data_IF_575868885284
#
_entry.id   IF_575868885284
#
_cell.length_a   1.000
_cell.length_b   1.000
_cell.length_c   1.000
_cell.angle_alpha   90.00
_cell.angle_beta   90.00
_cell.angle_gamma   90.00
#
_symmetry.space_group_name_H-M   'P 1'
#
loop_
_entity.id
_entity.type
_entity.pdbx_description
1 polymer ?
#
# COMPACT_ATOMS: atom_id res chain seq x y z
N UNK A 1 -34.53 2.13 32.72
CA UNK A 1 -32.97 2.82 31.89
C UNK A 1 -32.45 2.38 30.80
N UNK A 2 -32.60 3.20 29.43
CA UNK A 2 -32.33 2.64 28.57
C UNK A 2 -31.02 1.58 28.49
N UNK A 3 -31.30 0.85 27.36
CA UNK A 3 -30.08 -0.18 26.84
C UNK A 3 -29.55 1.12 25.78
N UNK A 4 -28.25 1.49 26.20
CA UNK A 4 -27.32 2.33 25.23
C UNK A 4 -27.59 1.31 23.77
N UNK A 5 -27.92 1.24 23.21
CA UNK A 5 -27.76 0.56 21.52
C UNK A 5 -26.29 1.44 21.38
N UNK A 6 -24.78 0.22 21.25
CA UNK A 6 -23.81 0.78 20.18
C UNK A 6 -24.23 1.29 19.41
N UNK A 7 -23.92 2.47 18.53
CA UNK A 7 -23.85 2.77 17.47
C UNK A 7 -23.36 1.97 16.70
N UNK A 8 -24.02 0.88 14.91
CA UNK A 8 -23.25 0.48 14.56
C UNK A 8 -22.72 1.55 13.88
N UNK A 9 -21.36 1.09 14.22
CA UNK A 9 -20.01 2.07 13.06
C UNK A 9 -20.12 1.66 11.67
N UNK A 10 -20.87 2.81 11.08
CA UNK A 10 -20.66 2.46 9.41
C UNK A 10 -18.96 1.90 9.29
N UNK A 11 -19.19 1.06 8.93
CA UNK A 11 -17.62 0.46 7.90
C UNK A 11 -17.51 1.30 7.12
N UNK A 12 -16.44 1.86 6.57
CA UNK A 12 -15.96 2.65 5.32
C UNK A 12 -16.13 1.38 4.47
N UNK A 13 -16.56 1.54 3.21
CA UNK A 13 -16.83 1.07 1.92
C UNK A 13 -15.38 1.03 1.07
N UNK A 14 -14.50 -0.32 0.68
CA UNK A 14 -13.31 -0.49 0.22
C UNK A 14 -13.71 0.29 -1.28
N UNK A 15 -12.44 1.18 -1.25
CA UNK A 15 -12.16 1.76 -2.71
C UNK A 15 -10.92 1.75 -3.57
N UNK A 16 -10.65 2.18 -5.01
CA UNK A 16 -9.69 2.51 -5.29
C UNK A 16 -9.27 3.89 -4.70
N UNK A 17 -7.63 3.91 -4.26
CA UNK A 17 -6.83 4.65 -3.06
C UNK A 17 -7.20 4.90 -2.00
N UNK A 18 -7.81 3.68 -1.87
CA UNK A 18 -8.14 3.70 0.10
C UNK A 18 -6.49 2.64 0.34
N UNK A 19 -6.31 3.23 2.08
CA UNK A 19 -5.56 2.43 2.75
C UNK A 19 -5.97 2.00 3.09
N UNK A 20 -5.19 -0.24 3.39
CA UNK A 20 -5.76 -0.92 4.35
C UNK A 20 -4.49 -0.83 5.36
N UNK A 21 -4.40 -0.62 6.66
CA UNK A 21 -3.46 -0.68 7.53
C UNK A 21 -3.79 -2.00 8.45
N UNK A 22 -2.90 -3.23 8.52
CA UNK A 22 -2.81 -4.24 9.10
C UNK A 22 -2.84 -3.84 10.50
N UNK A 23 -3.73 -4.62 11.15
CA UNK A 23 -3.91 -4.67 12.53
C UNK A 23 -2.64 -5.64 13.04
N UNK A 24 -2.03 -4.66 14.55
CA UNK A 24 -0.44 -5.66 14.85
C UNK A 24 -0.40 -7.03 14.87
N UNK A 25 -1.89 -7.61 15.49
CA UNK A 25 -1.75 -8.95 15.53
C UNK A 25 -2.40 -9.77 13.99
N UNK A 26 -2.87 -8.84 13.17
CA UNK A 26 -2.83 -10.02 11.98
C UNK A 26 -2.41 -11.16 11.57
N UNK A 27 -3.44 -12.36 11.53
CA UNK A 27 -3.09 -13.25 11.52
C UNK A 27 -2.34 -13.83 10.61
N UNK A 28 -2.25 -13.01 9.51
CA UNK A 28 -1.12 -13.71 8.28
C UNK A 28 0.28 -12.83 8.62
N UNK A 29 1.35 -13.57 8.69
CA UNK A 29 2.43 -12.65 9.76
C UNK A 29 3.48 -12.05 8.44
N UNK A 30 3.00 -12.36 7.28
CA UNK A 30 3.38 -11.18 6.28
C UNK A 30 2.80 -10.30 5.59
N UNK A 31 1.56 -10.06 6.57
CA UNK A 31 0.79 -8.62 6.30
C UNK A 31 1.03 -7.94 7.99
N UNK A 32 1.85 -8.53 8.60
CA UNK A 32 2.20 -7.80 10.32
C UNK A 32 2.76 -6.45 9.88
N UNK A 33 2.22 -5.32 10.57
CA UNK A 33 2.53 -3.70 10.30
C UNK A 33 2.48 -3.33 8.81
N UNK A 34 1.90 -3.90 7.87
CA UNK A 34 1.72 -3.57 6.17
C UNK A 34 0.84 -2.53 6.53
N UNK A 35 0.91 -1.68 5.33
CA UNK A 35 -0.16 -0.54 4.97
C UNK A 35 -0.15 -1.43 3.07
N UNK A 36 -1.49 -1.08 2.69
CA UNK A 36 -1.30 -1.40 1.39
C UNK A 36 -2.49 -0.53 0.50
N UNK A 37 -2.27 -0.52 -0.44
CA UNK A 37 -3.09 0.61 -1.13
C UNK A 37 -3.70 -0.08 -2.18
N UNK A 38 -5.17 0.25 -2.08
CA UNK A 38 -6.36 -0.55 -2.83
C UNK A 38 -6.08 0.38 -4.55
N UNK A 39 -5.75 -0.23 -5.58
CA UNK A 39 -5.75 -0.36 -6.72
C UNK A 39 -6.87 -0.64 -7.73
N UNK A 40 -7.39 -1.59 -7.11
CA UNK A 40 -8.61 -2.12 -8.33
C UNK A 40 -9.81 -2.75 -6.90
N UNK A 41 -11.33 -2.53 -6.93
CA UNK A 41 -11.94 -3.15 -6.03
C UNK A 41 -13.00 -3.34 -7.11
N UNK A 42 -13.83 -4.41 -6.98
CA UNK A 42 -15.17 -4.19 -7.74
C UNK A 42 -15.61 -5.87 -7.20
N UNK A 43 -16.81 -5.99 -8.43
CA UNK A 43 -17.72 -7.39 -8.18
C UNK A 43 -16.47 -8.87 -8.28
N UNK A 44 -15.43 -8.47 -9.06
CA UNK A 44 -14.19 -9.59 -9.09
C UNK A 44 -13.20 -9.64 -8.10
N UNK A 45 -13.27 -9.06 -6.75
CA UNK A 45 -12.55 -9.18 -5.51
C UNK A 45 -11.70 -7.37 -5.43
N UNK A 46 -10.75 -7.63 -5.04
CA UNK A 46 -9.37 -6.14 -5.20
C UNK A 46 -8.17 -6.77 -5.36
N UNK A 47 -7.31 -5.75 -5.68
CA UNK A 47 -5.94 -5.77 -5.78
C UNK A 47 -5.66 -4.87 -4.61
N UNK A 48 -4.32 -4.72 -4.43
CA UNK A 48 -3.80 -4.21 -3.64
C UNK A 48 -2.12 -4.18 -3.34
N UNK A 49 -1.64 -3.26 -3.12
CA UNK A 49 0.38 -3.20 -2.79
C UNK A 49 0.66 -3.05 -1.58
N UNK A 50 1.13 -3.56 -0.82
CA UNK A 50 1.95 -3.51 0.29
C UNK A 50 3.17 -2.01 -0.28
N UNK A 51 2.96 -1.14 0.41
CA UNK A 51 3.67 -0.03 0.29
C UNK A 51 5.27 0.48 1.36
N UNK A 52 5.01 -0.64 1.92
CA UNK A 52 5.58 -0.04 3.38
C UNK A 52 6.83 -0.97 3.73
N UNK A 53 7.13 -2.40 2.90
CA UNK A 53 7.65 -2.86 3.02
C UNK A 53 9.12 -3.46 1.80
N UNK A 54 10.06 -2.33 2.47
CA UNK A 54 11.53 -2.21 0.85
C UNK A 54 12.38 -3.52 0.71
N UNK A 55 12.64 -4.07 -0.03
CA UNK A 55 13.58 -5.17 -0.21
C UNK A 55 14.81 -4.93 -0.25
N UNK A 56 15.82 -5.84 -0.43
CA UNK A 56 17.11 -4.89 -0.04
C UNK A 56 17.48 -4.96 -1.85
N UNK A 57 16.87 -5.15 -2.68
CA UNK A 57 17.11 -5.11 -4.26
C UNK A 57 16.57 -4.28 -4.93
N UNK A 58 17.53 -3.35 -5.77
CA UNK A 58 17.35 -2.04 -6.67
C UNK A 58 16.81 -2.68 -7.63
N UNK A 59 15.58 -1.75 -7.99
CA UNK A 59 14.67 -1.70 -9.58
C UNK A 59 15.98 -2.49 -10.43
N UNK A 60 17.20 -1.50 -10.93
CA UNK A 60 17.91 -1.93 -12.01
C UNK A 60 19.07 -2.92 -11.61
N UNK A 61 18.70 -4.06 -10.42
CA UNK A 61 19.34 -5.19 -10.28
C UNK A 61 18.29 -6.31 -10.39
N UNK A 62 16.94 -5.86 -10.18
CA UNK A 62 15.64 -6.48 -10.53
C UNK A 62 15.63 -6.83 -11.51
N UNK A 63 15.72 -5.94 -12.64
CA UNK A 63 15.25 -6.03 -14.07
C UNK A 63 16.41 -5.92 -15.22
N UNK A 64 16.50 -7.04 -15.94
CA UNK A 64 17.51 -6.64 -17.12
C UNK A 64 17.45 -6.12 -18.21
N UNK A 65 18.26 -4.77 -18.50
CA UNK A 65 17.99 -4.27 -19.19
C UNK A 65 17.30 -2.74 -19.02
N UNK A 66 17.58 -2.42 -17.75
CA UNK A 66 16.92 -1.40 -17.03
C UNK A 66 18.36 -0.64 -16.57
N UNK A 67 17.65 0.79 -17.10
CA UNK A 67 18.67 2.09 -16.77
C UNK A 67 19.37 1.84 -15.23
N UNK A 68 20.37 2.53 -15.20
CA UNK A 68 20.78 2.86 -13.41
C UNK A 68 19.99 3.18 -12.87
N UNK A 69 19.42 3.36 -11.65
CA UNK A 69 18.16 3.98 -11.16
C UNK A 69 17.99 3.68 -9.66
N UNK A 70 18.59 4.48 -9.09
CA UNK A 70 18.71 4.14 -6.97
C UNK A 70 17.45 4.21 -6.81
N UNK A 71 16.54 3.31 -6.95
CA UNK A 71 14.89 3.39 -6.40
C UNK A 71 14.90 1.61 -5.66
N UNK A 72 14.45 1.63 -4.43
CA UNK A 72 14.51 0.01 -3.91
C UNK A 72 12.57 -0.53 -4.82
N UNK A 73 13.16 -1.80 -4.84
CA UNK A 73 11.82 -2.49 -4.75
C UNK A 73 10.76 -2.77 -3.20
N UNK A 74 9.57 -2.88 -3.21
CA UNK A 74 9.03 -3.12 -2.20
C UNK A 74 8.31 -4.00 -2.44
N UNK A 75 8.18 -5.15 -1.54
CA UNK A 75 6.91 -6.39 -1.68
C UNK A 75 5.70 -6.14 -1.41
N UNK A 76 4.98 -6.14 -2.40
CA UNK A 76 3.51 -5.78 -2.74
C UNK A 76 2.63 -6.48 -2.22
N UNK A 77 3.10 -7.97 -2.03
CA UNK A 77 2.51 -9.09 -1.36
C UNK A 77 2.51 -10.40 -2.72
N UNK A 78 1.80 -12.06 -2.01
CA UNK A 78 2.50 -13.08 -2.21
C UNK A 78 2.43 -13.39 -3.49
N UNK A 79 1.51 -12.90 -4.04
CA UNK A 79 1.13 -13.71 -5.37
C UNK A 79 1.98 -12.49 -6.52
N UNK A 80 2.49 -13.75 -7.82
CA UNK A 80 3.13 -12.90 -9.03
C UNK A 80 4.42 -11.79 -8.37
N UNK A 81 5.06 -12.63 -7.33
CA UNK A 81 6.19 -12.01 -7.37
C UNK A 81 7.61 -12.41 -8.45
N UNK A 82 7.41 -12.44 -9.85
CA UNK A 82 7.77 -12.26 -11.09
C UNK A 82 7.71 -11.31 -11.55
N UNK A 83 7.03 -10.37 -11.25
CA UNK A 83 6.08 -9.37 -11.55
C UNK A 83 6.39 -8.05 -10.96
N UNK A 84 7.21 -7.09 -11.79
CA UNK A 84 7.12 -5.74 -11.05
C UNK A 84 6.07 -4.61 -11.54
N UNK A 85 5.36 -4.44 -10.45
CA UNK A 85 4.38 -2.55 -10.65
C UNK A 85 5.06 -1.43 -10.06
N UNK A 86 4.31 -0.13 -10.34
CA UNK A 86 4.29 0.77 -9.80
C UNK A 86 3.75 1.62 -9.85
N UNK A 87 3.89 2.45 -8.88
CA UNK A 87 2.77 3.58 -8.47
C UNK A 87 3.89 4.46 -8.53
N UNK A 88 3.18 5.69 -9.15
CA UNK A 88 4.37 7.07 -9.67
C UNK A 88 3.13 8.18 -10.05
N UNK A 89 4.05 9.54 -9.49
CA UNK A 89 3.66 10.95 -9.49
C UNK A 89 3.67 11.52 -11.14
N UNK A 90 3.82 10.57 -12.05
CA UNK A 90 3.76 11.02 -13.53
C UNK A 90 2.62 11.40 -14.11
N UNK A 91 2.48 12.53 -14.17
CA UNK A 91 0.96 12.33 -15.28
C UNK A 91 1.24 12.53 -16.43
N UNK A 92 2.35 12.79 -17.31
CA UNK A 92 2.48 12.56 -18.32
C UNK A 92 2.41 10.94 -18.98
N UNK A 93 3.06 10.36 -17.71
CA UNK A 93 2.77 8.90 -18.47
C UNK A 93 1.39 7.87 -18.81
N UNK A 94 1.88 7.71 -20.44
CA UNK A 94 0.63 7.56 -21.26
C UNK A 94 0.53 5.85 -20.45
N UNK A 95 -1.46 5.62 -20.39
CA UNK A 95 -1.92 4.15 -20.00
C UNK A 95 -1.56 4.26 -18.27
N UNK A 96 -1.49 5.10 -17.51
CA UNK A 96 -1.31 5.07 -16.25
C UNK A 96 -3.01 5.29 -15.97
N UNK A 97 -3.37 4.85 -14.63
CA UNK A 97 -4.63 4.74 -14.51
C UNK A 97 -4.56 5.68 -12.89
N UNK A 98 -5.33 6.66 -12.59
CA UNK A 98 -5.25 7.79 -11.35
C UNK A 98 -6.01 6.95 -10.43
N UNK A 99 -5.47 6.76 -9.05
CA UNK A 99 -5.68 6.33 -8.63
C UNK A 99 -6.18 6.88 -7.13
N UNK A 100 -5.53 7.92 -6.74
CA UNK A 100 -5.53 9.19 -5.73
C UNK A 100 -5.49 10.43 -6.21
N UNK A 101 -5.37 11.37 -5.73
CA UNK A 101 -5.65 12.66 -6.38
C UNK A 101 -3.68 12.94 -6.38
N UNK A 102 -3.00 12.99 -7.71
CA UNK A 102 -1.32 13.09 -7.81
C UNK A 102 -0.71 11.73 -7.99
N UNK A 103 -1.30 10.29 -7.55
CA UNK A 103 -1.07 9.15 -7.95
C UNK A 103 -1.36 8.51 -8.42
N UNK A 104 -1.03 7.65 -9.41
CA UNK A 104 -1.39 6.76 -10.84
C UNK A 104 -0.51 5.46 -10.74
N UNK A 105 -1.26 4.28 -10.83
CA UNK A 105 -0.72 3.08 -11.42
C UNK A 105 -0.39 2.81 -12.44
N UNK A 106 0.42 1.52 -12.88
CA UNK A 106 1.20 1.52 -14.14
C UNK A 106 1.28 2.47 -14.95
N UNK A 107 0.93 2.22 -16.33
CA UNK A 107 1.74 2.93 -17.67
C UNK A 107 2.37 2.53 -18.93
N UNK A 108 3.34 3.04 -19.44
CA UNK A 108 3.75 2.55 -20.50
C UNK A 108 5.38 2.18 -20.28
N UNK A 109 5.78 1.23 -19.69
CA UNK A 109 6.79 0.90 -19.12
C UNK A 109 8.30 0.84 -20.14
N UNK A 110 7.70 1.20 -21.33
CA UNK A 110 8.89 1.59 -22.61
C UNK A 110 8.96 2.65 -22.35
N UNK A 111 8.08 3.68 -22.19
CA UNK A 111 8.40 5.30 -22.10
C UNK A 111 8.49 5.43 -20.53
N UNK A 112 7.99 4.78 -19.28
CA UNK A 112 9.16 4.62 -18.43
C UNK A 112 10.50 4.78 -17.94
N UNK A 113 10.79 4.12 -19.18
CA UNK A 113 12.62 3.40 -19.26
C UNK A 113 13.49 5.19 -20.05
N UNK A 114 12.79 5.49 -21.16
CA UNK A 114 13.11 6.40 -21.89
C UNK A 114 13.28 7.77 -20.74
N UNK A 115 12.64 8.12 -20.15
CA UNK A 115 12.19 9.10 -19.56
C UNK A 115 13.16 8.96 -17.85
N UNK A 116 13.20 8.00 -17.31
CA UNK A 116 14.49 7.57 -16.57
C UNK A 116 15.92 8.04 -17.28
N UNK A 117 16.05 7.21 -18.35
CA UNK A 117 17.64 7.54 -18.92
C UNK A 117 18.15 8.73 -19.53
N UNK A 118 16.59 9.61 -19.51
CA UNK A 118 16.77 10.58 -19.68
C UNK A 118 16.42 12.38 -18.81
N UNK A 119 16.72 11.03 -17.26
CA UNK A 119 17.36 11.94 -16.07
C UNK A 119 15.99 12.88 -15.64
N UNK A 120 14.64 12.52 -16.32
CA UNK A 120 13.48 13.22 -16.32
C UNK A 120 12.48 13.06 -14.91
N UNK A 121 12.67 11.75 -14.30
CA UNK A 121 12.20 10.97 -12.97
C UNK A 121 13.43 10.87 -12.27
N UNK A 122 12.69 11.34 -10.88
CA UNK A 122 13.65 10.83 -9.76
C UNK A 122 13.13 10.12 -9.02
N UNK A 123 14.11 8.71 -8.37
CA UNK A 123 13.62 8.13 -8.03
C UNK A 123 11.93 8.36 -6.57
N UNK A 124 12.12 9.47 -6.11
CA UNK A 124 11.23 9.83 -5.08
C UNK A 124 9.99 9.71 -5.75
N UNK A 125 9.43 9.90 -7.24
CA UNK A 125 8.19 10.05 -7.93
C UNK A 125 7.81 8.61 -8.59
N UNK A 126 8.32 7.88 -7.99
CA UNK A 126 8.37 6.29 -8.67
C UNK A 126 8.58 5.08 -7.30
N UNK A 127 7.57 4.33 -7.01
CA UNK A 127 7.92 3.32 -6.18
C UNK A 127 7.67 2.19 -6.58
N UNK A 128 8.41 1.38 -6.91
CA UNK A 128 8.47 -0.04 -7.77
C UNK A 128 7.84 -1.28 -6.83
N UNK A 129 7.58 -2.38 -7.41
CA UNK A 129 6.59 -2.93 -6.33
C UNK A 129 6.41 -4.11 -6.67
N UNK A 130 7.25 -5.16 -6.17
CA UNK A 130 7.37 -6.68 -6.37
C UNK A 130 6.29 -7.61 -6.36
N UNK A 131 5.16 -8.37 -7.00
CA UNK A 131 3.97 -8.72 -6.96
C UNK A 131 2.86 -8.04 -5.88
N UNK A 132 2.25 -8.75 -5.79
CA UNK A 132 0.25 -7.70 -4.87
C UNK A 132 0.22 -8.77 -4.24
N UNK A 133 -1.25 -8.00 -3.61
CA UNK A 133 -2.17 -8.70 -2.66
C UNK A 133 -3.49 -8.71 -3.14
N UNK A 134 -3.98 -9.99 -3.49
CA UNK A 134 -5.96 -9.98 -4.18
C UNK A 134 -6.61 -10.52 -2.54
N UNK A 135 -8.13 -10.22 -3.03
CA UNK A 135 -8.88 -10.28 -2.53
C UNK A 135 -9.89 -10.92 -3.12
N UNK A 136 -10.78 -12.15 -2.73
CA UNK A 136 -11.58 -12.65 -3.29
C UNK A 136 -12.96 -11.92 -3.37
N UNK A 137 -14.36 -11.83 -4.27
CA UNK A 137 -15.23 -11.14 -3.92
C UNK A 137 -15.53 -11.38 -2.49
N UNK A 138 -16.25 -9.78 -2.13
CA UNK A 138 -16.69 -9.63 -0.46
C UNK A 138 -15.45 -9.89 0.66
N UNK A 139 -14.06 -11.13 0.37
CA UNK A 139 -13.62 -10.90 1.41
C UNK A 139 -12.63 -10.16 1.95
N UNK A 140 -12.28 -8.95 1.53
CA UNK A 140 -11.54 -7.96 1.80
C UNK A 140 -12.78 -7.10 2.87
N UNK A 141 -14.26 -7.08 2.47
CA UNK A 141 -15.51 -6.80 3.24
C UNK A 141 -15.81 -7.40 4.48
N UNK A 142 -14.91 -9.01 4.17
CA UNK A 142 -15.68 -9.83 5.56
C UNK A 142 -14.32 -9.73 6.90
N UNK A 143 -12.91 -9.35 6.14
CA UNK A 143 -11.95 -9.19 6.85
C UNK A 143 -12.20 -7.56 7.45
N UNK A 144 -12.51 -6.66 6.90
CA UNK A 144 -12.79 -5.05 7.51
C UNK A 144 -13.52 -5.38 9.07
N UNK A 145 -14.58 -6.37 8.45
CA UNK A 145 -15.94 -6.56 9.69
C UNK A 145 -14.73 -7.40 10.95
N UNK A 146 -14.11 -8.19 10.61
CA UNK A 146 -13.21 -8.61 11.83
C UNK A 146 -12.44 -7.99 12.32
N UNK A 147 -12.08 -7.14 11.79
CA UNK A 147 -10.63 -5.75 12.37
C UNK A 147 -9.39 -6.25 12.10
N UNK A 148 -9.17 -7.00 11.32
CA UNK A 148 -8.00 -7.54 10.32
C UNK A 148 -7.53 -6.10 9.39
N UNK A 149 -7.91 -5.96 9.22
CA UNK A 149 -7.93 -4.48 8.47
C UNK A 149 -8.82 -3.47 8.87
N UNK A 150 -7.82 -1.87 9.04
CA UNK A 150 -8.76 -0.73 9.36
C UNK A 150 -8.24 -0.22 8.12
N UNK A 151 -9.01 0.66 7.64
CA UNK A 151 -9.22 1.40 6.56
C UNK A 151 -9.19 3.40 6.43
N UNK A 152 -8.73 3.83 5.36
CA UNK A 152 -8.76 5.33 5.75
C UNK A 152 -8.30 5.64 4.17
N UNK A 153 -8.73 6.97 3.69
CA UNK A 153 -8.54 7.85 2.30
C UNK A 153 -7.94 8.79 3.08
N UNK A 154 -6.48 8.36 4.17
CA UNK A 154 -6.11 9.58 3.95
C UNK A 154 -4.55 10.12 2.93
N UNK A 155 -4.28 10.88 2.70
CA UNK A 155 -3.21 11.20 1.75
C UNK A 155 -2.31 10.39 1.27
N UNK A 156 -2.77 9.85 0.13
CA UNK A 156 -1.90 8.53 -0.71
C UNK A 156 -0.94 9.14 -1.03
N UNK A 157 -0.36 10.22 -1.69
CA UNK A 157 0.67 11.05 -2.29
C UNK A 157 1.97 11.16 -0.65
N UNK A 158 1.47 11.62 0.15
CA UNK A 158 2.86 12.26 1.45
C UNK A 158 3.19 10.41 1.69
N UNK A 159 2.27 9.77 1.92
CA UNK A 159 2.63 8.29 2.65
C UNK A 159 3.20 7.15 1.88
N UNK A 160 3.53 7.96 0.31
CA UNK A 160 4.11 6.87 -0.56
C UNK A 160 5.47 7.61 -0.25
N UNK A 161 5.83 8.87 -0.09
CA UNK A 161 7.70 8.99 0.12
C UNK A 161 7.82 9.34 1.08
N UNK A 162 6.90 8.56 2.09
CA UNK A 162 7.50 8.66 3.78
C UNK A 162 8.25 7.37 3.64
N UNK A 163 9.46 7.23 5.18
CA UNK A 163 10.19 6.22 5.49
C UNK A 163 9.46 4.90 5.43
N UNK A 164 9.73 3.94 5.09
CA UNK A 164 8.85 2.47 5.22
C UNK A 164 8.65 2.19 6.45
N UNK A 165 9.83 2.46 7.85
CA UNK A 165 9.34 2.09 8.53
C UNK A 165 8.81 2.82 9.79
N UNK A 166 8.60 3.92 9.43
CA UNK A 166 6.93 5.00 9.83
C UNK A 166 5.98 5.32 9.38
N UNK A 167 5.71 4.59 7.76
CA UNK A 167 4.79 4.47 7.32
C UNK A 167 3.51 4.08 8.05
N UNK A 168 3.58 3.11 8.93
CA UNK A 168 2.74 1.79 9.12
C UNK A 168 1.74 3.22 10.68
N UNK A 169 3.00 3.72 11.72
CA UNK A 169 2.81 4.63 12.58
C UNK A 169 2.09 6.14 12.38
N UNK A 170 2.50 6.39 11.73
CA UNK A 170 2.11 7.87 10.73
C UNK A 170 0.60 7.68 10.43
N UNK A 171 0.44 6.41 9.49
CA UNK A 171 -1.16 6.32 9.02
C UNK A 171 -2.28 6.24 10.40
N UNK A 172 -1.60 5.71 11.32
CA UNK A 172 -2.76 5.07 12.28
C UNK A 172 -2.65 6.77 13.16
N UNK A 173 -1.49 7.62 13.35
CA UNK A 173 -1.94 8.59 14.21
C UNK A 173 -2.93 9.38 13.56
N UNK A 174 -2.54 10.05 11.96
CA UNK A 174 -3.21 10.07 11.25
C UNK A 174 -4.80 10.01 11.35
N UNK A 175 -5.02 8.73 11.40
CA UNK A 175 -6.29 8.12 11.65
C UNK A 175 -7.17 8.41 13.27
N UNK A 176 -6.27 9.27 14.00
CA UNK A 176 -6.77 9.56 15.26
C UNK A 176 -6.32 8.65 17.03
N UNK A 177 -6.29 9.19 17.72
CA UNK A 177 -5.36 8.75 19.13
C UNK A 177 -5.50 7.53 19.61
N UNK A 178 -6.87 6.98 19.34
CA UNK A 178 -7.10 5.09 19.46
C UNK A 178 -6.40 4.79 19.09
N UNK A 179 -6.52 4.62 17.10
CA UNK A 179 -5.16 4.09 17.13
C UNK A 179 -3.60 4.50 16.90
N UNK A 180 -3.62 5.85 17.26
CA UNK A 180 -2.29 6.15 18.19
C UNK A 180 -1.33 5.34 19.16
N UNK A 181 -2.38 4.86 19.99
CA UNK A 181 -1.91 4.12 20.92
C UNK A 181 -0.95 2.69 20.33
N UNK A 182 -1.82 2.00 19.51
CA UNK A 182 -0.96 1.21 19.03
C UNK A 182 0.24 1.22 18.35
N UNK A 183 0.56 2.24 17.87
CA UNK A 183 1.78 2.52 17.42
C UNK A 183 3.22 1.78 18.49
N UNK A 184 2.41 1.92 20.26
CA UNK A 184 3.81 1.78 21.54
C UNK A 184 3.59 0.21 21.39
N UNK A 185 2.82 -0.83 20.74
CA UNK A 185 2.76 -2.10 21.72
C UNK A 185 3.97 -3.26 20.38
N UNK A 186 4.81 -3.81 21.25
CA UNK A 186 5.81 -3.99 21.20
C UNK A 186 5.32 -5.67 19.89
N UNK A 187 5.87 -5.70 18.65
CA UNK A 187 5.89 -6.85 17.29
C UNK A 187 5.73 -8.09 18.43
N UNK A 188 6.28 -8.64 19.95
CA UNK A 188 6.48 -9.67 20.20
C UNK A 188 5.64 -9.40 21.78
N UNK A 189 4.00 -9.92 22.30
CA UNK A 189 3.81 -9.55 23.38
C UNK A 189 4.76 -10.48 24.19
N UNK A 190 4.99 -11.40 24.03
CA UNK A 190 6.11 -12.30 24.96
C UNK A 190 7.44 -11.75 25.75
N UNK A 191 7.59 -10.78 25.57
CA UNK A 191 8.42 -10.14 26.51
C UNK A 191 8.24 -8.75 27.71
N UNK A 192 7.64 -9.81 28.38
CA UNK A 192 6.54 -9.01 29.42
C UNK A 192 7.71 -9.85 30.90
#
# INVERSE_FOLDING_TARGET
MGKKKKAKAVLPKPKVGALLISEPFNPEPVFKRSVVVLSQHGRKGSIGFIINKPTPLKIHEALEDFPEFDAPVYWGGPLRLDSIYYLHSIPSLEGSHEIADGVYWGGNFKQLRLMIEADEISPEQIKFIAGYSSWSPKQLEEELKQENWWMTTADLYSTLIEEPTIVWGKVLTRMGHVYGIMNDFPEDPGLN
#
